data_IF_144500540900
#
_entry.id   IF_144500540900
#
_cell.length_a   1.000
_cell.length_b   1.000
_cell.length_c   1.000
_cell.angle_alpha   90.00
_cell.angle_beta   90.00
_cell.angle_gamma   90.00
#
_symmetry.space_group_name_H-M   'P 1'
#
loop_
_entity.id
_entity.type
_entity.pdbx_description
1 polymer ?
#
# COMPACT_ATOMS: atom_id res chain seq x y z
N UNK A 1 -8.10 -11.24 -11.20
CA UNK A 1 -8.92 -11.20 -12.25
C UNK A 1 -8.43 -9.93 -13.14
N UNK A 2 -9.30 -9.06 -12.78
CA UNK A 2 -9.59 -7.52 -13.35
C UNK A 2 -8.13 -6.64 -13.55
N UNK A 3 -7.25 -6.71 -12.63
CA UNK A 3 -5.82 -5.95 -13.02
C UNK A 3 -4.75 -6.52 -13.65
N UNK A 4 -4.87 -8.12 -14.21
CA UNK A 4 -4.27 -8.70 -14.92
C UNK A 4 -4.76 -8.43 -16.36
N UNK A 5 -6.46 -8.20 -16.30
CA UNK A 5 -6.76 -7.78 -17.77
C UNK A 5 -6.70 -6.42 -18.17
N UNK A 6 -6.60 -5.85 -17.15
CA UNK A 6 -6.35 -4.41 -17.73
C UNK A 6 -4.29 -4.20 -18.16
N UNK A 7 -3.73 -4.98 -17.26
CA UNK A 7 -2.32 -4.80 -18.13
C UNK A 7 -1.94 -5.91 -19.22
N UNK A 8 -2.87 -6.51 -19.42
CA UNK A 8 -2.67 -7.33 -20.60
C UNK A 8 -3.60 -6.74 -22.16
N UNK A 9 -4.06 -5.96 -21.79
CA UNK A 9 -4.74 -4.38 -22.27
C UNK A 9 -3.88 -3.80 -23.00
N UNK A 10 -2.93 -3.82 -22.23
CA UNK A 10 -1.31 -2.07 -22.27
C UNK A 10 -1.95 -1.16 -21.61
N UNK A 11 -0.69 -0.77 -21.18
CA UNK A 11 -0.51 0.98 -20.75
C UNK A 11 -0.16 1.81 -20.95
N UNK A 12 -0.42 2.71 -21.27
CA UNK A 12 -0.18 3.58 -22.38
C UNK A 12 1.32 4.60 -21.87
N UNK A 13 2.50 4.54 -22.09
CA UNK A 13 3.57 5.20 -21.56
C UNK A 13 3.43 7.08 -22.49
N UNK A 14 3.52 7.66 -21.67
CA UNK A 14 3.42 9.18 -21.86
C UNK A 14 4.44 9.71 -21.93
N UNK A 15 6.23 9.37 -21.44
CA UNK A 15 7.01 9.50 -22.24
C UNK A 15 8.02 7.98 -22.14
N UNK A 16 9.38 8.29 -22.90
CA UNK A 16 10.03 7.28 -23.21
C UNK A 16 10.87 7.06 -21.82
N UNK A 17 11.12 5.69 -21.27
CA UNK A 17 11.52 5.50 -19.62
C UNK A 17 12.76 5.70 -19.52
N UNK A 18 13.13 7.14 -18.68
CA UNK A 18 14.23 7.40 -18.26
C UNK A 18 14.32 8.70 -18.21
N UNK A 19 13.58 9.40 -19.39
CA UNK A 19 13.39 10.85 -19.60
C UNK A 19 12.83 12.03 -19.08
N UNK A 20 11.82 11.49 -17.89
CA UNK A 20 11.47 12.11 -16.93
C UNK A 20 10.78 11.04 -15.82
N UNK A 21 10.73 12.23 -14.87
CA UNK A 21 10.35 11.21 -13.56
C UNK A 21 8.53 11.67 -13.23
N UNK A 22 7.79 10.32 -13.64
CA UNK A 22 6.41 10.62 -13.35
C UNK A 22 5.68 9.60 -12.47
N UNK A 23 5.36 10.80 -10.98
CA UNK A 23 4.81 9.82 -10.36
C UNK A 23 3.93 8.31 -10.64
N UNK A 24 3.28 7.89 -10.31
CA UNK A 24 2.70 6.43 -11.23
C UNK A 24 1.92 5.68 -9.60
N UNK A 25 1.14 5.42 -9.11
CA UNK A 25 0.52 4.42 -8.24
C UNK A 25 0.56 3.11 -9.23
N UNK A 26 0.31 3.23 -10.22
CA UNK A 26 -0.12 2.11 -11.17
C UNK A 26 1.41 1.24 -10.91
N UNK A 27 2.63 1.96 -11.39
CA UNK A 27 3.97 1.53 -10.91
C UNK A 27 3.76 0.69 -9.66
N UNK A 28 3.72 1.16 -8.72
CA UNK A 28 3.85 0.35 -7.40
C UNK A 28 2.71 -0.49 -6.98
N UNK A 29 1.66 -0.45 -7.56
CA UNK A 29 0.72 -2.05 -7.88
C UNK A 29 1.37 -3.06 -8.79
N UNK A 30 2.14 -2.42 -9.60
CA UNK A 30 2.99 -3.46 -10.89
C UNK A 30 4.02 -3.99 -9.84
N UNK A 31 4.75 -3.44 -8.96
CA UNK A 31 5.56 -3.83 -7.85
C UNK A 31 5.25 -4.75 -6.82
N UNK A 32 4.62 -4.14 -6.30
CA UNK A 32 3.63 -4.97 -5.56
C UNK A 32 3.17 -6.71 -5.95
N UNK A 33 2.62 -6.49 -7.49
CA UNK A 33 2.62 -7.70 -8.30
C UNK A 33 3.67 -8.66 -8.51
N UNK A 34 4.77 -8.28 -9.09
CA UNK A 34 5.61 -8.86 -9.43
C UNK A 34 6.42 -9.34 -7.98
N UNK A 35 6.46 -8.76 -6.68
CA UNK A 35 6.99 -9.27 -5.54
C UNK A 35 6.11 -10.65 -4.81
N UNK A 36 4.59 -10.66 -5.36
CA UNK A 36 3.87 -11.44 -4.84
C UNK A 36 4.52 -12.97 -5.88
N UNK A 37 4.42 -12.53 -7.14
CA UNK A 37 4.96 -13.58 -7.97
C UNK A 37 6.25 -14.29 -7.90
N UNK A 38 7.33 -13.59 -7.45
CA UNK A 38 8.35 -14.19 -6.99
C UNK A 38 8.89 -14.68 -5.78
N UNK A 39 7.95 -14.15 -4.91
CA UNK A 39 7.92 -14.61 -3.45
C UNK A 39 7.31 -15.73 -3.75
N UNK A 40 5.88 -16.07 -3.82
CA UNK A 40 4.71 -16.61 -4.05
C UNK A 40 3.57 -16.52 -2.76
N UNK A 41 4.06 -15.87 -2.37
CA UNK A 41 3.28 -15.40 -1.43
C UNK A 41 2.62 -14.16 -1.21
N UNK A 42 1.70 -13.38 -0.94
CA UNK A 42 0.88 -12.38 -0.81
C UNK A 42 2.03 -11.32 -0.37
N UNK A 43 1.85 -9.91 -1.16
CA UNK A 43 2.57 -9.10 -1.03
C UNK A 43 2.72 -8.47 0.51
N UNK A 44 1.21 -8.34 1.16
CA UNK A 44 1.51 -8.10 2.76
C UNK A 44 2.03 -8.85 3.34
N UNK A 45 2.08 -10.21 3.23
CA UNK A 45 2.85 -10.94 4.19
C UNK A 45 4.62 -11.18 3.85
N UNK A 46 4.69 -11.27 2.23
CA UNK A 46 6.03 -10.98 2.00
C UNK A 46 6.90 -9.66 2.55
N UNK A 47 6.11 -8.51 3.12
CA UNK A 47 6.41 -7.13 3.40
C UNK A 47 6.43 -7.65 5.20
N UNK A 48 5.38 -7.50 5.59
CA UNK A 48 5.64 -8.40 7.15
C UNK A 48 6.64 -9.35 7.53
N UNK A 49 7.05 -10.11 7.04
CA UNK A 49 7.72 -11.36 7.19
C UNK A 49 9.40 -11.04 6.88
N UNK A 50 9.63 -10.12 5.97
CA UNK A 50 11.08 -9.61 5.78
C UNK A 50 11.40 -8.42 6.10
N UNK A 51 10.21 -7.54 6.56
CA UNK A 51 10.97 -6.13 6.46
C UNK A 51 10.35 -6.02 7.98
N UNK A 52 8.70 -5.85 8.30
CA UNK A 52 8.14 -5.40 9.61
C UNK A 52 8.69 -6.14 10.59
N UNK A 53 8.72 -7.32 10.49
CA UNK A 53 9.01 -8.31 11.80
C UNK A 53 10.58 -8.13 12.48
N UNK A 54 11.63 -8.47 11.28
CA UNK A 54 12.59 -8.06 11.57
C UNK A 54 12.99 -6.76 12.11
N UNK A 55 12.51 -5.59 11.32
CA UNK A 55 12.91 -4.29 12.09
C UNK A 55 11.76 -3.93 13.45
N UNK A 56 11.13 -4.85 14.10
CA UNK A 56 10.01 -4.91 14.82
C UNK A 56 9.26 -3.80 15.03
N UNK A 57 8.68 -3.50 13.95
CA UNK A 57 7.90 -2.46 13.16
C UNK A 57 6.35 -3.09 13.96
N UNK A 58 6.17 -3.80 15.24
CA UNK A 58 4.77 -4.27 15.81
C UNK A 58 3.60 -3.39 15.67
N UNK A 59 3.77 -2.44 15.51
CA UNK A 59 2.32 -1.78 15.23
C UNK A 59 2.06 -0.82 13.63
N UNK A 60 2.86 -2.06 12.80
CA UNK A 60 2.66 -1.59 11.55
C UNK A 60 2.21 -2.78 10.84
N UNK A 61 1.46 -2.66 9.36
CA UNK A 61 0.56 -3.54 8.42
C UNK A 61 -0.10 -2.77 7.50
N UNK A 62 -0.90 -4.10 6.87
CA UNK A 62 -1.85 -3.50 5.48
C UNK A 62 -3.09 -4.08 6.12
N UNK A 63 -3.20 -4.69 7.45
CA UNK A 63 -4.67 -4.64 7.96
C UNK A 63 -5.14 -3.76 8.92
N UNK A 64 -5.78 -2.56 8.99
CA UNK A 64 -5.74 -1.38 9.64
C UNK A 64 -6.89 -2.00 11.16
N UNK A 65 -8.17 -2.95 10.42
CA UNK A 65 -8.98 -3.61 11.47
C UNK A 65 -8.23 -4.26 12.27
N UNK A 66 -7.38 -4.90 12.03
CA UNK A 66 -6.43 -5.30 13.47
C UNK A 66 -5.87 -4.74 14.75
N UNK A 67 -5.76 -3.03 14.36
CA UNK A 67 -5.93 -2.52 15.69
C UNK A 67 -6.70 -2.18 16.44
N UNK A 68 -6.53 -1.42 17.69
CA UNK A 68 -7.21 -1.25 18.46
C UNK A 68 -8.30 0.51 17.61
N UNK A 69 -9.98 0.53 17.70
CA UNK A 69 -9.83 1.43 17.03
C UNK A 69 -9.46 2.73 17.67
N UNK A 70 -9.63 2.91 19.31
CA UNK A 70 -8.87 3.99 20.01
C UNK A 70 -7.44 4.59 19.61
N UNK A 71 -6.88 3.51 18.31
CA UNK A 71 -5.30 3.82 18.12
C UNK A 71 -5.15 4.14 17.15
N UNK A 72 -5.77 4.09 16.15
CA UNK A 72 -6.31 4.20 14.84
C UNK A 72 -6.30 6.14 14.08
N UNK A 73 -5.44 6.35 13.36
CA UNK A 73 -6.10 7.89 13.00
C UNK A 73 -6.74 7.48 11.97
N UNK A 74 -8.34 8.10 11.77
CA UNK A 74 -9.50 7.95 10.95
C UNK A 74 -9.23 9.75 10.00
N UNK A 75 -9.08 8.83 8.51
CA UNK A 75 -9.69 10.24 7.49
C UNK A 75 -10.83 10.55 8.01
N UNK A 76 -10.42 11.53 7.02
CA UNK A 76 -12.04 12.38 6.61
C UNK A 76 -11.92 13.65 5.69
N UNK A 77 -13.47 13.54 4.98
CA UNK A 77 -13.61 14.15 3.79
C UNK A 77 -14.94 15.03 4.14
N UNK A 78 -15.00 16.18 3.67
CA UNK A 78 -15.61 17.27 3.63
C UNK A 78 -16.98 16.74 2.47
N UNK A 79 -17.69 16.79 2.69
CA UNK A 79 -19.13 16.56 1.85
C UNK A 79 -20.37 16.77 2.21
N UNK A 80 -21.37 17.31 0.96
CA UNK A 80 -22.09 17.22 1.67
C UNK A 80 -22.76 18.28 2.86
N UNK A 81 -21.56 19.60 2.78
CA UNK A 81 -21.49 20.22 4.08
C UNK A 81 -20.95 19.87 5.38
N UNK A 82 -20.88 18.33 5.63
CA UNK A 82 -20.33 17.64 6.42
C UNK A 82 -18.93 16.72 6.69
N UNK A 83 -18.48 16.86 7.77
CA UNK A 83 -17.22 16.10 7.30
C UNK A 83 -17.89 14.47 7.74
N UNK A 84 -17.53 13.13 6.99
CA UNK A 84 -17.85 12.34 6.91
C UNK A 84 -16.22 11.32 6.85
N UNK A 85 -16.63 10.23 7.59
CA UNK A 85 -15.48 9.42 7.93
C UNK A 85 -14.96 8.60 6.47
N UNK A 86 -13.90 8.71 5.86
CA UNK A 86 -13.62 7.64 4.42
C UNK A 86 -13.24 6.41 5.06
N UNK A 87 -14.03 5.94 3.90
CA UNK A 87 -13.66 4.23 4.48
C UNK A 87 -12.11 3.46 4.19
N UNK A 88 -11.49 3.11 5.46
CA UNK A 88 -10.00 2.34 5.18
C UNK A 88 -9.96 1.40 4.00
N UNK A 89 -9.24 1.89 3.04
CA UNK A 89 -8.96 0.50 2.07
C UNK A 89 -8.49 -0.45 2.57
N UNK A 90 -8.94 -1.59 2.25
CA UNK A 90 -8.35 -2.84 2.67
C UNK A 90 -7.18 -3.68 1.50
N UNK A 91 -6.55 -3.87 2.19
CA UNK A 91 -5.25 -4.47 1.70
C UNK A 91 -5.12 -5.33 0.27
N UNK A 92 -5.84 -4.82 -0.46
CA UNK A 92 -5.92 -5.72 -2.34
C UNK A 92 -4.76 -5.43 -2.89
N UNK A 93 -4.71 -5.44 -3.82
CA UNK A 93 -4.20 -5.37 -5.20
C UNK A 93 -3.22 -3.94 -5.22
N UNK A 94 -3.96 -3.04 -4.58
CA UNK A 94 -3.32 -1.75 -4.37
C UNK A 94 -2.78 -1.58 -3.42
N UNK A 95 -2.30 -2.38 -2.22
CA UNK A 95 -1.62 -2.58 -1.05
C UNK A 95 0.02 -1.97 -1.54
N UNK A 96 0.40 -2.36 -2.78
CA UNK A 96 1.74 -1.62 -3.03
C UNK A 96 2.14 -0.14 -2.95
N UNK A 97 1.20 0.29 -2.89
CA UNK A 97 0.99 1.73 -3.91
C UNK A 97 0.57 2.90 -2.66
N UNK A 98 -0.12 2.58 -1.20
CA UNK A 98 -0.74 3.03 -0.32
C UNK A 98 -1.17 2.27 0.85
N UNK A 99 -1.11 1.20 0.74
CA UNK A 99 -1.95 0.33 1.97
C UNK A 99 -1.14 0.32 3.50
N UNK A 100 0.55 0.32 3.44
CA UNK A 100 0.92 0.38 4.59
C UNK A 100 0.36 1.29 5.66
N UNK A 101 0.33 0.99 6.55
CA UNK A 101 -0.07 1.72 8.07
C UNK A 101 0.45 1.27 9.03
N UNK A 102 1.30 2.32 9.55
CA UNK A 102 2.13 2.31 10.83
C UNK A 102 2.27 3.55 12.00
N UNK A 103 2.58 3.23 13.08
CA UNK A 103 2.97 4.26 13.64
C UNK A 103 3.89 4.72 13.78
N UNK A 104 4.18 6.34 14.30
CA UNK A 104 5.04 7.34 14.08
C UNK A 104 6.86 6.32 14.83
N UNK A 105 6.29 6.09 15.99
CA UNK A 105 7.49 5.09 16.71
C UNK A 105 8.09 3.94 15.74
N UNK A 106 7.11 3.08 15.16
CA UNK A 106 7.75 2.17 13.87
C UNK A 106 8.50 2.78 12.89
N UNK A 107 7.74 3.81 12.67
CA UNK A 107 8.40 4.63 11.39
C UNK A 107 9.64 5.26 11.44
N UNK A 108 10.46 5.42 12.41
CA UNK A 108 11.32 5.65 13.23
C UNK A 108 12.68 4.61 13.19
N UNK A 109 12.36 3.03 13.55
CA UNK A 109 12.44 2.02 13.14
C UNK A 109 12.99 1.61 11.64
N UNK A 110 12.38 2.28 10.78
CA UNK A 110 12.62 2.18 9.51
C UNK A 110 13.58 3.03 9.24
N UNK A 111 13.48 4.14 9.56
CA UNK A 111 14.70 5.30 9.41
C UNK A 111 15.79 5.64 10.01
N UNK A 112 16.16 4.90 11.35
CA UNK A 112 17.19 4.26 11.58
C UNK A 112 18.11 3.24 11.12
#
# INVERSE_FOLDING_TARGET
AEFTQMLRAGVPFTSVPGTRMEYSNLGYALLGRIITNVSQQPYAETITSTLLQPLGMASSGFDVEKAPLERRALGYRWEDDEWRIEPTMGPGVFGAMGGLQTSANDYAKWVA
#
